data_IF_004108928224
#
_entry.id   IF_004108928224
#
_cell.length_a   1.000
_cell.length_b   1.000
_cell.length_c   1.000
_cell.angle_alpha   90.00
_cell.angle_beta   90.00
_cell.angle_gamma   90.00
#
_symmetry.space_group_name_H-M   'P 1'
#
loop_
_entity.id
_entity.type
_entity.pdbx_description
1 polymer ?
#
# COMPACT_ATOMS: atom_id res chain seq x y z
N UNK A 1 20.73 8.17 -8.46
CA UNK A 1 20.71 8.66 -6.53
C UNK A 1 20.53 7.89 -5.50
N UNK A 2 21.50 7.61 -4.53
CA UNK A 2 21.47 6.99 -3.58
C UNK A 2 20.36 6.92 -2.91
N UNK A 3 19.25 5.86 -2.69
CA UNK A 3 18.28 6.29 -2.05
C UNK A 3 18.67 5.39 -0.14
N UNK A 4 19.67 4.78 -0.15
CA UNK A 4 20.04 4.78 1.20
C UNK A 4 19.70 3.44 1.90
N UNK A 5 18.64 2.32 0.68
CA UNK A 5 18.00 1.25 1.53
C UNK A 5 18.82 0.06 1.37
N UNK A 6 19.95 0.08 0.76
CA UNK A 6 20.84 -1.30 0.89
C UNK A 6 20.71 -1.45 2.22
N UNK A 7 20.46 -3.06 2.63
CA UNK A 7 20.66 -3.08 3.42
C UNK A 7 19.17 -3.36 4.66
N UNK A 8 18.45 -2.26 4.37
CA UNK A 8 17.08 -2.00 4.93
C UNK A 8 16.27 -2.97 5.31
N UNK A 9 15.94 -3.41 6.52
CA UNK A 9 14.52 -4.41 6.56
C UNK A 9 13.41 -3.63 6.00
N UNK A 10 12.68 -4.00 5.08
CA UNK A 10 11.55 -3.40 4.68
C UNK A 10 10.49 -4.56 4.97
N UNK A 11 9.50 -4.12 5.56
CA UNK A 11 8.28 -5.28 5.59
C UNK A 11 7.15 -4.70 4.33
N UNK A 12 6.50 -5.46 3.37
CA UNK A 12 5.18 -5.53 3.05
C UNK A 12 4.38 -6.38 2.97
N UNK A 13 3.03 -5.47 3.43
CA UNK A 13 1.66 -6.19 3.57
C UNK A 13 0.92 -5.94 2.11
N UNK A 14 0.44 -7.40 1.41
CA UNK A 14 -0.24 -7.05 -0.22
C UNK A 14 0.78 -7.65 -0.47
N UNK A 15 1.98 -8.50 -0.56
CA UNK A 15 3.12 -8.64 -1.24
C UNK A 15 2.84 -9.15 -3.00
N UNK A 16 2.13 -10.47 -2.24
CA UNK A 16 1.73 -11.70 -3.40
C UNK A 16 1.40 -11.63 -5.06
N UNK A 17 1.00 -9.96 -4.98
CA UNK A 17 0.81 -9.57 -6.52
C UNK A 17 0.92 -8.06 -6.81
N UNK A 18 0.41 -7.55 -7.77
CA UNK A 18 0.03 -6.56 -8.34
C UNK A 18 1.46 -5.47 -7.97
N UNK A 19 0.82 -4.02 -7.18
CA UNK A 19 1.66 -3.28 -6.76
C UNK A 19 2.60 -3.92 -5.69
N UNK A 20 2.15 -4.56 -4.38
CA UNK A 20 3.04 -5.24 -3.41
C UNK A 20 4.14 -6.31 -4.39
N UNK A 21 4.06 -6.69 -5.24
CA UNK A 21 5.09 -7.57 -5.54
C UNK A 21 5.73 -6.69 -6.32
N UNK A 22 5.41 -5.72 -7.32
CA UNK A 22 6.54 -4.54 -7.90
C UNK A 22 7.08 -4.16 -6.83
N UNK A 23 6.96 -3.48 -5.75
CA UNK A 23 7.48 -2.82 -4.78
C UNK A 23 8.34 -4.15 -4.06
N UNK A 24 8.60 -5.37 -3.77
CA UNK A 24 9.30 -6.26 -3.01
C UNK A 24 10.49 -6.36 -4.55
N UNK A 25 9.90 -6.36 -5.56
CA UNK A 25 10.88 -6.62 -6.10
C UNK A 25 11.76 -5.18 -6.59
N UNK A 26 11.51 -3.88 -6.46
CA UNK A 26 12.01 -2.58 -6.59
C UNK A 26 13.25 -2.62 -5.35
N UNK A 27 12.31 -3.13 -4.16
CA UNK A 27 13.14 -2.41 -2.98
C UNK A 27 14.58 -3.93 -2.73
N UNK A 28 14.04 -4.84 -3.68
CA UNK A 28 15.09 -5.82 -3.59
C UNK A 28 16.32 -5.68 -4.63
N UNK A 29 16.26 -4.90 -5.86
CA UNK A 29 17.08 -4.28 -6.69
C UNK A 29 17.86 -3.37 -6.07
N UNK A 30 16.94 -2.24 -5.18
CA UNK A 30 18.21 -0.99 -4.11
C UNK A 30 19.01 -2.30 -2.66
N UNK A 31 18.83 -3.58 -2.69
CA UNK A 31 19.52 -4.16 -1.76
C UNK A 31 19.02 -4.31 -0.24
N UNK A 32 17.37 -3.86 -0.42
CA UNK A 32 16.86 -4.22 0.70
C UNK A 32 16.98 -5.83 1.60
N UNK A 33 16.01 -5.79 2.58
CA UNK A 33 16.14 -7.11 3.03
C UNK A 33 14.42 -7.14 3.56
N UNK A 34 14.29 -8.32 2.24
CA UNK A 34 12.23 -8.03 2.40
C UNK A 34 11.61 -8.82 3.42
N UNK A 35 10.13 -8.57 4.45
CA UNK A 35 9.45 -9.44 5.01
C UNK A 35 8.48 -8.96 4.24
N UNK A 36 7.75 -10.13 3.02
CA UNK A 36 6.57 -10.17 2.70
C UNK A 36 5.44 -10.58 3.22
N UNK A 37 4.73 -10.41 3.24
CA UNK A 37 2.81 -10.62 4.30
C UNK A 37 2.39 -10.41 3.22
N UNK A 38 1.49 -12.11 3.18
CA UNK A 38 0.48 -12.16 2.60
C UNK A 38 -0.31 -13.59 2.97
N UNK A 39 -1.32 -13.82 1.87
CA UNK A 39 -1.83 -14.99 2.39
C UNK A 39 -1.89 -16.30 1.81
N UNK A 40 -1.27 -16.29 0.17
CA UNK A 40 -0.90 -17.15 -0.72
C UNK A 40 0.25 -17.49 -0.45
N UNK A 41 0.93 -18.54 0.26
CA UNK A 41 2.50 -19.07 0.42
C UNK A 41 3.17 -18.96 -0.86
N UNK A 42 2.87 -19.68 -1.51
CA UNK A 42 2.86 -20.30 -3.54
C UNK A 42 3.49 -19.45 -3.87
N UNK A 43 2.74 -17.94 -4.15
CA UNK A 43 3.41 -16.21 -4.40
C UNK A 43 3.94 -16.00 -3.44
N UNK A 44 4.04 -16.25 -2.65
CA UNK A 44 5.18 -15.56 -1.67
C UNK A 44 6.62 -16.04 -1.91
N UNK A 45 6.79 -17.48 -2.40
CA UNK A 45 7.71 -18.29 -2.54
C UNK A 45 8.38 -17.85 -4.11
N UNK A 46 7.27 -18.02 -4.98
CA UNK A 46 7.57 -17.75 -6.09
C UNK A 46 7.99 -16.58 -6.43
N UNK A 47 8.49 -14.88 -5.80
CA UNK A 47 8.34 -14.04 -5.62
C UNK A 47 9.96 -14.31 -4.65
N UNK A 48 10.36 -14.43 -3.95
CA UNK A 48 11.55 -15.04 -2.98
C UNK A 48 11.99 -15.76 -4.14
N UNK A 49 11.77 -16.92 -4.63
CA UNK A 49 12.72 -17.48 -4.96
C UNK A 49 13.15 -17.16 -6.75
N UNK A 50 12.54 -15.98 -6.98
CA UNK A 50 12.39 -15.12 -8.22
C UNK A 50 13.95 -15.08 -8.58
N UNK A 51 14.47 -14.74 -10.08
CA UNK A 51 15.88 -14.53 -10.08
C UNK A 51 15.68 -12.76 -10.92
N UNK A 52 14.71 -12.26 -10.45
CA UNK A 52 14.49 -11.01 -10.18
C UNK A 52 14.44 -10.37 -8.93
N UNK A 53 14.80 -10.92 -7.53
CA UNK A 53 15.08 -10.82 -6.43
C UNK A 53 16.51 -10.91 -5.83
N UNK A 54 17.40 -10.35 -5.91
CA UNK A 54 18.72 -11.03 -4.91
C UNK A 54 18.37 -10.86 -3.68
N UNK A 55 19.18 -12.69 -3.87
CA UNK A 55 19.81 -13.68 -2.37
C UNK A 55 20.21 -12.18 -1.04
N UNK A 56 19.11 -11.80 -0.53
CA UNK A 56 20.25 -11.03 0.39
C UNK A 56 18.68 -11.11 1.72
N UNK A 57 19.24 -12.64 2.62
CA UNK A 57 18.08 -12.78 3.26
C UNK A 57 16.61 -12.35 3.67
N UNK A 58 16.18 -12.51 1.97
CA UNK A 58 14.58 -12.32 2.47
C UNK A 58 13.56 -13.28 2.89
N UNK A 59 12.58 -13.01 3.69
CA UNK A 59 11.28 -13.80 4.05
C UNK A 59 10.36 -13.39 3.83
N UNK A 60 8.95 -14.46 4.45
CA UNK A 60 8.35 -13.92 4.34
C UNK A 60 7.20 -14.79 5.31
N UNK A 61 6.09 -14.22 5.67
CA UNK A 61 5.06 -14.43 6.53
C UNK A 61 3.49 -14.43 5.77
N UNK A 62 3.36 -16.07 5.92
CA UNK A 62 1.92 -16.29 5.51
C UNK A 62 0.92 -16.06 6.28
N UNK A 63 -0.23 -15.01 6.16
CA UNK A 63 -1.20 -14.51 7.04
C UNK A 63 -2.51 -13.70 6.33
N UNK A 64 -3.56 -14.04 6.75
CA UNK A 64 -5.16 -13.49 6.83
C UNK A 64 -4.61 -11.89 8.03
N UNK A 65 -4.54 -11.22 7.36
CA UNK A 65 -4.37 -9.65 8.44
C UNK A 65 -5.83 -9.28 8.88
N UNK A 66 -6.76 -9.76 7.89
CA UNK A 66 -8.03 -9.71 8.57
C UNK A 66 -8.60 -10.23 9.10
N UNK A 67 -7.87 -11.57 10.03
CA UNK A 67 -8.23 -12.23 11.21
C UNK A 67 -7.78 -11.41 12.59
N UNK A 68 -9.23 -11.77 13.28
CA UNK A 68 -8.95 -10.78 14.57
C UNK A 68 -7.46 -11.20 15.19
N UNK A 69 -6.89 -9.95 15.99
CA UNK A 69 -4.85 -10.03 16.53
C UNK A 69 -4.21 -10.40 15.62
N UNK A 70 -4.33 -10.74 14.12
CA UNK A 70 -3.40 -11.57 13.44
C UNK A 70 -2.49 -9.97 12.94
N UNK A 71 -2.92 -8.69 12.62
CA UNK A 71 -1.91 -7.89 12.48
C UNK A 71 -1.02 -7.79 13.91
N UNK A 72 -1.35 -7.34 15.08
CA UNK A 72 -0.45 -7.12 15.98
C UNK A 72 0.46 -8.93 16.56
N UNK A 73 -0.14 -10.13 16.25
CA UNK A 73 0.29 -11.39 16.43
C UNK A 73 1.64 -11.04 15.32
N UNK A 74 1.69 -10.68 13.73
CA UNK A 74 2.37 -11.04 12.85
C UNK A 74 3.46 -9.66 13.22
N UNK A 75 2.92 -8.79 13.50
CA UNK A 75 4.06 -7.79 13.66
C UNK A 75 5.12 -8.01 15.33
N UNK A 76 4.64 -8.50 16.01
CA UNK A 76 5.29 -9.39 16.90
C UNK A 76 6.36 -10.15 16.80
N UNK A 77 6.07 -11.14 15.96
CA UNK A 77 6.90 -12.57 15.55
C UNK A 77 7.31 -11.54 14.16
N UNK A 78 7.57 -10.62 13.67
CA UNK A 78 8.23 -10.11 12.54
C UNK A 78 9.31 -9.56 13.04
N UNK A 79 9.26 -8.46 14.30
CA UNK A 79 10.01 -7.80 15.01
C UNK A 79 10.96 -8.71 15.95
N UNK A 80 10.86 -9.69 16.52
CA UNK A 80 11.17 -10.54 17.07
C UNK A 80 12.12 -11.65 16.49
N UNK A 81 12.12 -11.70 15.01
CA UNK A 81 12.30 -12.75 14.23
C UNK A 81 13.39 -12.04 13.73
N UNK A 82 13.31 -10.49 13.12
CA UNK A 82 14.36 -9.63 12.61
C UNK A 82 15.29 -9.15 13.52
N UNK A 83 14.90 -8.70 14.67
CA UNK A 83 15.55 -7.74 15.48
C UNK A 83 15.46 -6.37 15.35
N UNK A 84 15.27 -5.97 14.17
CA UNK A 84 14.86 -4.85 13.81
C UNK A 84 14.16 -4.76 12.12
N UNK A 85 13.52 -3.41 11.97
CA UNK A 85 12.84 -3.13 10.45
C UNK A 85 13.11 -1.64 11.35
N UNK A 86 13.62 -1.55 9.65
CA UNK A 86 13.73 0.17 9.10
C UNK A 86 12.79 0.89 8.35
N UNK A 87 11.18 0.11 7.89
CA UNK A 87 10.78 0.54 6.80
C UNK A 87 9.45 -0.67 6.46
N UNK A 88 8.49 0.12 6.86
CA UNK A 88 7.00 -0.40 6.54
C UNK A 88 5.89 -0.02 5.60
N UNK A 89 5.77 -0.82 4.14
CA UNK A 89 4.70 -0.83 3.48
C UNK A 89 3.59 -0.92 3.60
N UNK A 90 2.41 0.02 4.11
CA UNK A 90 0.98 -0.31 4.08
C UNK A 90 0.38 -0.99 2.51
N UNK A 91 0.67 -1.82 1.99
CA UNK A 91 0.52 -2.01 0.57
C UNK A 91 -0.66 -2.55 0.32
N UNK A 92 -1.41 -3.50 1.65
CA UNK A 92 -2.70 -4.26 2.14
C UNK A 92 -3.93 -3.51 1.38
N UNK A 93 -4.87 -3.82 0.91
CA UNK A 93 -6.30 -2.65 0.93
C UNK A 93 -7.02 -3.13 -0.64
N UNK A 94 -7.67 -2.87 -0.68
CA UNK A 94 -9.02 -2.87 -1.68
C UNK A 94 -10.57 -2.87 -1.68
N UNK A 95 -10.88 -2.27 -2.28
CA UNK A 95 -12.25 -1.92 -2.12
C UNK A 95 -13.25 -3.92 -1.90
N UNK A 96 -13.98 -3.61 -0.87
CA UNK A 96 -14.73 -5.15 -0.31
C UNK A 96 -16.32 -5.00 -0.53
N UNK A 97 -16.96 -5.11 -0.99
CA UNK A 97 -18.28 -5.38 -1.12
C UNK A 97 -18.87 -4.25 -2.15
N UNK A 98 -19.86 -3.60 -1.56
CA UNK A 98 -21.01 -2.27 -2.49
C UNK A 98 -20.24 -1.26 -2.96
N UNK A 99 -21.30 -0.67 -4.18
CA UNK A 99 -20.91 0.07 -4.30
C UNK A 99 -22.23 0.84 -4.28
N UNK A 100 -22.98 0.15 -3.22
CA UNK A 100 -24.10 1.21 -3.02
C UNK A 100 -23.73 2.05 -1.58
N UNK A 101 -23.63 3.65 -1.62
CA UNK A 101 -23.86 4.16 -0.57
C UNK A 101 -24.66 3.87 0.67
N UNK A 102 -25.83 3.19 0.79
CA UNK A 102 -26.52 3.12 1.55
C UNK A 102 -26.54 1.34 2.31
N UNK A 103 -25.71 1.05 1.57
CA UNK A 103 -25.11 -0.45 2.09
C UNK A 103 -25.36 -0.21 3.61
N UNK A 104 -25.19 -1.65 4.16
CA UNK A 104 -25.12 -2.10 5.57
C UNK A 104 -23.99 -1.48 7.03
N UNK A 105 -23.88 -0.97 7.56
CA UNK A 105 -22.71 -0.88 8.52
C UNK A 105 -21.39 -1.51 8.25
N UNK A 106 -21.74 -3.23 8.81
CA UNK A 106 -20.99 -3.85 8.11
C UNK A 106 -20.02 -4.34 7.18
N UNK A 107 -20.45 -3.60 5.87
CA UNK A 107 -19.65 -2.88 4.95
C UNK A 107 -18.81 -2.18 5.02
N UNK A 108 -19.32 -0.74 5.36
CA UNK A 108 -18.44 0.15 5.81
C UNK A 108 -17.30 -0.15 6.73
N UNK A 109 -17.55 -0.54 8.04
CA UNK A 109 -16.71 -1.38 9.17
C UNK A 109 -15.59 -2.11 8.26
N UNK A 110 -15.95 -3.40 7.52
CA UNK A 110 -14.97 -4.03 6.96
C UNK A 110 -14.17 -3.55 6.11
N UNK A 111 -14.62 -2.49 4.80
CA UNK A 111 -13.53 -1.64 4.05
C UNK A 111 -13.00 -1.00 5.14
N UNK A 112 -13.21 -0.06 6.10
CA UNK A 112 -12.55 0.66 7.15
C UNK A 112 -11.17 -0.06 7.66
N UNK A 113 -11.73 -1.52 8.67
CA UNK A 113 -10.88 -2.21 8.84
C UNK A 113 -9.79 -2.78 7.96
N UNK A 114 -10.24 -3.45 6.51
CA UNK A 114 -9.19 -3.46 5.35
C UNK A 114 -8.56 -2.60 5.24
N UNK A 115 -8.78 -1.61 5.03
CA UNK A 115 -7.97 -0.03 4.08
C UNK A 115 -7.24 0.47 5.56
N UNK A 116 -7.65 0.34 6.86
CA UNK A 116 -7.17 1.90 7.23
C UNK A 116 -6.65 0.61 8.68
N UNK A 117 -7.42 0.20 9.47
CA UNK A 117 -7.87 -0.61 10.19
C UNK A 117 -6.22 -1.42 10.85
N UNK A 118 -6.32 -2.30 10.05
CA UNK A 118 -5.07 -3.46 9.98
C UNK A 118 -3.52 -2.48 9.94
N UNK A 119 -3.60 -1.66 9.07
CA UNK A 119 -2.33 -0.46 9.41
C UNK A 119 -2.15 -0.11 10.54
N UNK A 120 -3.63 0.61 11.25
CA UNK A 120 -3.53 1.26 12.65
C UNK A 120 -3.01 0.10 13.74
N UNK A 121 -3.07 -1.39 13.67
CA UNK A 121 -3.18 -2.64 14.42
C UNK A 121 -1.42 -2.89 14.29
N UNK A 122 -1.10 -2.87 13.26
CA UNK A 122 0.15 -3.18 12.93
C UNK A 122 1.59 -1.52 13.36
N UNK A 123 0.95 -0.65 12.85
CA UNK A 123 1.61 0.77 13.51
C UNK A 123 1.49 0.87 14.67
N UNK A 124 0.76 0.05 15.69
CA UNK A 124 0.92 0.42 17.03
C UNK A 124 1.72 -0.52 17.98
N UNK A 125 2.59 -1.38 16.74
CA UNK A 125 3.47 -2.72 17.40
C UNK A 125 4.88 -2.00 16.94
N UNK A 126 4.81 -1.71 15.34
CA UNK A 126 5.93 -1.34 14.69
C UNK A 126 6.42 0.29 15.00
N UNK A 127 5.65 1.13 15.60
CA UNK A 127 6.06 2.95 15.50
C UNK A 127 6.44 2.66 17.05
N UNK A 128 6.54 2.07 18.11
CA UNK A 128 7.62 2.35 18.87
C UNK A 128 9.20 1.88 18.83
N UNK A 129 8.71 0.54 17.64
CA UNK A 129 9.73 -0.38 17.42
C UNK A 129 10.79 1.04 17.10
N UNK A 130 10.48 1.45 15.59
CA UNK A 130 11.02 2.24 14.87
C UNK A 130 11.93 3.92 15.69
N UNK A 131 11.09 4.39 16.46
CA UNK A 131 11.15 4.82 17.60
C UNK A 131 12.48 4.88 18.12
N UNK A 132 12.45 3.52 18.80
CA UNK A 132 13.61 2.67 19.40
C UNK A 132 14.79 2.88 18.78
N UNK A 133 14.65 2.32 17.44
CA UNK A 133 15.54 2.47 16.72
C UNK A 133 16.26 3.84 16.01
N UNK A 134 15.68 5.25 16.68
CA UNK A 134 15.80 6.66 16.18
C UNK A 134 15.84 6.20 14.72
N UNK A 135 15.25 5.89 14.03
CA UNK A 135 15.25 6.26 12.40
C UNK A 135 14.03 5.06 11.72
N UNK A 136 12.97 5.84 10.79
CA UNK A 136 12.39 4.66 10.19
C UNK A 136 11.61 5.59 9.10
N UNK A 137 10.85 4.62 8.66
CA UNK A 137 10.47 5.46 7.13
C UNK A 137 8.86 4.77 7.14
N UNK A 138 7.81 4.84 7.10
CA UNK A 138 6.52 4.18 6.39
C UNK A 138 5.32 4.88 5.90
N UNK A 139 5.22 4.02 4.96
CA UNK A 139 4.51 4.29 3.23
C UNK A 139 3.22 4.03 3.57
N UNK A 140 2.12 4.16 3.72
CA UNK A 140 0.50 4.14 3.18
C UNK A 140 0.41 4.43 1.56
N UNK A 141 -0.09 3.06 0.71
CA UNK A 141 -0.94 3.13 -0.32
C UNK A 141 -1.91 3.09 0.00
N UNK A 142 -2.41 4.49 -0.56
CA UNK A 142 -4.21 4.88 -0.24
C UNK A 142 -4.64 4.92 -2.31
N UNK A 143 -5.17 6.08 -2.25
CA UNK A 143 -5.40 5.85 -3.79
C UNK A 143 -6.42 7.35 -3.99
N UNK A 144 -5.94 7.96 -5.19
CA UNK A 144 -6.64 8.89 -5.62
C UNK A 144 -7.90 9.33 -5.52
N UNK A 145 -8.59 8.62 -5.72
CA UNK A 145 -10.51 8.32 -5.09
C UNK A 145 -10.46 8.80 -3.66
N UNK A 146 -9.43 8.88 -2.78
CA UNK A 146 -9.40 9.21 -1.03
C UNK A 146 -10.16 10.79 -1.12
N UNK A 147 -9.19 11.71 -2.33
CA UNK A 147 -9.18 13.07 -2.35
C UNK A 147 -10.52 13.59 -2.90
N UNK A 148 -10.85 12.52 -4.68
CA UNK A 148 -11.49 13.07 -5.60
C UNK A 148 -13.46 12.98 -4.59
N UNK A 149 -13.35 11.76 -4.18
CA UNK A 149 -14.95 11.42 -3.74
C UNK A 149 -15.10 9.95 -4.56
N UNK A 150 -14.21 9.86 -5.74
CA UNK A 150 -14.65 8.94 -7.13
C UNK A 150 -15.94 9.71 -7.65
N UNK A 151 -16.30 8.94 -9.01
CA UNK A 151 -17.55 9.73 -9.53
C UNK A 151 -18.63 8.06 -9.48
N UNK A 152 -19.37 8.81 -9.14
CA UNK A 152 -21.03 7.95 -9.57
C UNK A 152 -21.85 8.10 -10.83
N UNK A 153 -21.29 9.26 -11.45
CA UNK A 153 -21.75 9.33 -12.90
C UNK A 153 -22.23 8.38 -13.66
N UNK A 154 -21.36 7.43 -13.77
CA UNK A 154 -21.00 6.67 -15.31
C UNK A 154 -21.41 5.70 -14.71
N UNK A 155 -21.67 4.98 -13.98
CA UNK A 155 -22.09 3.50 -12.93
C UNK A 155 -21.57 2.83 -12.71
N UNK A 156 -19.74 3.33 -12.79
CA UNK A 156 -18.44 2.36 -12.55
C UNK A 156 -18.36 3.05 -11.25
N UNK A 157 -19.15 2.97 -10.41
CA UNK A 157 -19.24 3.73 -9.26
C UNK A 157 -17.83 3.39 -8.49
N UNK A 158 -16.80 3.68 -7.82
CA UNK A 158 -15.89 3.16 -6.56
C UNK A 158 -16.28 3.00 -5.74
N UNK A 159 -16.27 2.17 -5.13
CA UNK A 159 -17.34 1.49 -3.52
C UNK A 159 -17.07 2.91 -2.65
N UNK A 160 -18.17 3.32 -2.46
CA UNK A 160 -17.77 4.59 -1.38
C UNK A 160 -17.34 4.57 0.01
N UNK A 161 -17.70 3.06 0.69
CA UNK A 161 -16.91 2.68 1.62
C UNK A 161 -15.84 2.66 1.72
N UNK A 162 -14.83 2.11 0.38
CA UNK A 162 -13.62 1.99 0.10
C UNK A 162 -12.95 3.28 0.20
N UNK A 163 -13.90 4.42 -0.71
CA UNK A 163 -13.52 5.39 -0.70
C UNK A 163 -13.01 6.50 0.38
N UNK A 164 -14.02 6.36 1.35
CA UNK A 164 -14.24 6.90 2.71
C UNK A 164 -13.38 6.26 3.78
N UNK A 165 -12.32 4.93 3.14
CA UNK A 165 -11.68 3.98 4.29
C UNK A 165 -10.30 4.85 3.71
N UNK A 166 -10.23 4.89 2.63
CA UNK A 166 -8.79 5.80 1.30
C UNK A 166 -7.85 6.84 2.32
N UNK A 167 -9.38 7.56 2.67
CA UNK A 167 -9.45 9.24 2.77
C UNK A 167 -9.53 9.14 4.19
N UNK A 168 -10.22 8.23 5.14
CA UNK A 168 -9.65 7.99 6.58
C UNK A 168 -7.74 8.10 6.87
N UNK A 169 -7.51 6.88 5.94
CA UNK A 169 -5.88 6.12 5.56
C UNK A 169 -4.89 7.71 5.63
N UNK A 170 -5.69 8.53 4.32
CA UNK A 170 -5.19 9.97 4.58
C UNK A 170 -4.76 10.85 5.21
N UNK A 171 -6.06 10.93 6.64
CA UNK A 171 -6.08 11.88 7.30
C UNK A 171 -5.08 10.97 8.78
N UNK A 172 -5.27 9.70 8.67
CA UNK A 172 -4.34 8.96 9.97
C UNK A 172 -2.66 9.20 9.64
N UNK A 173 -2.07 9.45 8.25
CA UNK A 173 -1.07 8.97 7.83
C UNK A 173 -0.38 10.43 7.91
N UNK A 174 -0.64 11.53 8.02
CA UNK A 174 -0.60 12.98 8.37
C UNK A 174 -0.67 13.02 9.77
N UNK A 175 -1.43 12.58 10.66
CA UNK A 175 -1.78 12.56 12.21
C UNK A 175 -0.25 12.03 12.61
N UNK A 176 0.11 10.62 12.08
CA UNK A 176 0.98 9.75 12.83
C UNK A 176 2.16 10.42 12.30
N UNK A 177 2.48 10.96 10.99
CA UNK A 177 3.48 11.71 10.44
C UNK A 177 3.81 13.31 11.47
N UNK A 178 2.93 13.75 11.60
CA UNK A 178 3.13 14.78 12.65
C UNK A 178 4.13 14.42 14.08
N UNK A 179 3.12 13.22 14.56
CA UNK A 179 3.96 12.69 15.74
C UNK A 179 5.21 11.99 15.27
N UNK A 180 5.09 11.60 14.72
CA UNK A 180 6.12 10.96 14.25
C UNK A 180 8.27 11.44 14.53
N UNK A 181 7.75 12.60 13.42
CA UNK A 181 8.59 13.59 12.87
C UNK A 181 9.81 13.39 14.26
N UNK A 182 9.34 13.70 14.95
CA UNK A 182 10.58 14.62 16.04
C UNK A 182 11.48 12.93 16.48
N UNK A 183 11.12 12.00 15.71
CA UNK A 183 11.80 10.70 16.30
C UNK A 183 12.49 10.08 15.11
N UNK A 184 12.70 11.34 14.27
CA UNK A 184 13.36 10.82 12.63
C UNK A 184 12.35 9.73 12.28
N UNK A 185 10.97 9.52 12.42
CA UNK A 185 10.28 8.28 11.79
C UNK A 185 9.64 9.24 10.70
N UNK A 186 9.81 9.15 9.12
CA UNK A 186 9.04 9.56 8.52
C UNK A 186 7.79 9.16 8.16
N UNK A 187 6.65 9.21 8.27
CA UNK A 187 5.59 9.00 7.67
C UNK A 187 4.64 9.31 6.46
N UNK A 188 4.31 8.88 5.42
CA UNK A 188 4.22 9.18 4.30
C UNK A 188 2.84 8.62 3.35
N UNK A 189 2.35 9.00 2.85
CA UNK A 189 0.78 8.59 1.93
C UNK A 189 1.39 8.89 0.24
N UNK A 190 1.02 7.32 -0.30
CA UNK A 190 0.71 7.83 -1.49
C UNK A 190 -0.31 7.52 -2.28
N UNK A 191 -0.92 8.17 -2.82
CA UNK A 191 -1.94 8.20 -3.70
C UNK A 191 -2.03 7.99 -5.03
N UNK A 192 -2.15 6.31 -5.61
CA UNK A 192 -2.18 6.16 -6.99
C UNK A 192 -3.27 6.29 -7.58
N UNK A 193 -3.26 6.77 -8.82
CA UNK A 193 -4.50 6.25 -9.60
C UNK A 193 -4.74 5.00 -10.01
N UNK A 194 -5.95 4.90 -11.27
CA UNK A 194 -6.15 3.40 -11.49
C UNK A 194 -5.56 2.87 -12.26
N UNK A 195 -4.50 1.47 -11.54
CA UNK A 195 -4.05 0.86 -11.81
C UNK A 195 -4.75 -0.72 -12.28
N UNK A 196 -4.30 -1.68 -13.72
CA UNK A 196 -4.86 -2.60 -13.49
C UNK A 196 -4.02 -3.94 -13.25
N UNK A 197 -4.74 -4.40 -12.28
CA UNK A 197 -4.02 -5.73 -11.75
C UNK A 197 -5.18 -7.17 -12.26
N UNK A 198 -4.21 -8.30 -12.63
CA UNK A 198 -5.17 -8.91 -13.08
C UNK A 198 -5.49 -10.04 -12.53
N UNK A 199 -6.95 -10.61 -12.82
CA UNK A 199 -8.44 -10.76 -11.97
C UNK A 199 -8.75 -9.84 -11.11
N UNK A 200 -8.67 -8.37 -11.14
CA UNK A 200 -9.32 -7.56 -10.55
C UNK A 200 -10.76 -7.14 -11.55
N UNK A 201 -11.34 -6.01 -10.85
CA UNK A 201 -12.58 -5.16 -11.61
C UNK A 201 -11.71 -4.70 -12.74
N UNK A 202 -10.91 -3.81 -12.85
CA UNK A 202 -10.59 -3.72 -14.20
C UNK A 202 -10.15 -4.46 -15.32
N UNK A 203 -9.58 -5.87 -14.85
CA UNK A 203 -9.12 -6.35 -15.51
C UNK A 203 -10.32 -7.20 -16.37
N UNK A 204 -10.98 -7.52 -15.54
CA UNK A 204 -12.48 -8.40 -15.70
C UNK A 204 -13.01 -7.20 -16.80
N UNK A 205 -13.36 -6.07 -16.28
CA UNK A 205 -13.98 -4.93 -17.08
C UNK A 205 -13.11 -4.46 -18.44
N UNK A 206 -12.52 -5.03 -18.55
CA UNK A 206 -11.25 -4.70 -20.22
C UNK A 206 -11.84 -5.62 -20.28
N UNK A 207 -12.08 -7.05 -20.23
CA UNK A 207 -12.54 -8.04 -21.16
C UNK A 207 -13.89 -8.28 -21.18
N UNK A 208 -14.44 -7.87 -20.44
CA UNK A 208 -16.23 -7.78 -20.58
C UNK A 208 -16.87 -6.31 -21.42
N UNK A 209 -16.42 -5.49 -20.85
CA UNK A 209 -16.99 -4.17 -21.62
C UNK A 209 -15.65 -3.27 -22.03
N UNK A 210 -14.76 -3.47 -23.29
CA UNK A 210 -14.11 -2.68 -23.41
C UNK A 210 -14.11 -0.88 -23.40
N UNK A 211 -15.01 -0.91 -24.01
CA UNK A 211 -15.79 0.67 -24.28
C UNK A 211 -16.29 1.17 -23.41
N UNK A 212 -16.74 0.91 -22.26
CA UNK A 212 -16.59 1.36 -21.41
C UNK A 212 -15.81 1.97 -20.26
N UNK A 213 -14.62 0.81 -20.24
CA UNK A 213 -13.16 1.22 -19.58
C UNK A 213 -12.48 2.16 -20.16
N UNK A 214 -12.68 2.48 -21.94
CA UNK A 214 -12.44 3.03 -22.97
C UNK A 214 -12.72 4.98 -22.45
N UNK A 215 -14.31 4.99 -22.64
CA UNK A 215 -14.50 5.87 -22.14
C UNK A 215 -14.56 6.73 -20.37
N UNK A 216 -14.42 5.90 -19.59
CA UNK A 216 -13.70 6.07 -17.89
C UNK A 216 -12.66 6.28 -18.06
N UNK A 217 -11.79 6.04 -18.62
CA UNK A 217 -10.43 6.41 -18.77
C UNK A 217 -10.34 7.92 -19.30
N UNK A 218 -10.63 7.97 -20.94
CA UNK A 218 -11.02 9.57 -20.89
C UNK A 218 -11.58 10.76 -20.56
N UNK A 219 -12.54 9.96 -19.87
CA UNK A 219 -12.74 10.98 -18.59
C UNK A 219 -12.71 11.44 -17.49
N UNK A 220 -11.83 10.17 -16.71
CA UNK A 220 -11.61 10.56 -15.71
C UNK A 220 -9.75 10.69 -15.67
N UNK A 221 -9.07 10.45 -16.16
CA UNK A 221 -8.06 10.40 -16.63
C UNK A 221 -7.29 11.16 -17.64
N UNK A 222 -6.28 12.50 -17.23
CA UNK A 222 -5.79 13.15 -18.42
C UNK A 222 -4.73 12.51 -19.20
N UNK A 223 -4.29 11.66 -18.53
CA UNK A 223 -2.82 10.50 -19.18
C UNK A 223 -4.24 9.54 -20.23
N UNK A 224 -5.35 9.08 -19.85
CA UNK A 224 -6.33 8.34 -21.44
C UNK A 224 -5.87 6.70 -21.03
N UNK A 225 -4.83 6.54 -19.66
CA UNK A 225 -4.56 5.12 -19.93
C UNK A 225 -4.61 4.68 -18.07
N UNK A 226 -4.62 3.57 -17.95
CA UNK A 226 -4.09 2.80 -16.70
C UNK A 226 -2.94 3.09 -16.14
N UNK A 227 -2.43 3.22 -15.56
CA UNK A 227 -1.19 3.37 -14.43
C UNK A 227 -0.41 2.21 -14.48
N UNK A 228 1.02 1.71 -14.86
CA UNK A 228 1.66 0.51 -14.48
C UNK A 228 2.13 0.86 -13.02
N UNK A 229 2.58 -0.27 -12.13
CA UNK A 229 2.98 -0.46 -10.97
C UNK A 229 4.68 -0.15 -11.14
N UNK A 230 5.24 0.00 -12.31
CA UNK A 230 6.57 0.60 -12.21
C UNK A 230 6.58 1.81 -12.48
N UNK A 231 5.55 2.20 -12.21
CA UNK A 231 5.06 4.30 -12.17
C UNK A 231 5.16 4.82 -10.80
N UNK A 232 4.44 3.91 -10.14
CA UNK A 232 4.19 3.86 -8.92
C UNK A 232 5.48 3.66 -7.83
N UNK A 233 6.16 2.55 -8.56
CA UNK A 233 6.96 2.08 -7.32
C UNK A 233 8.28 2.90 -6.94
N UNK A 234 8.85 3.84 -8.23
CA UNK A 234 10.01 5.00 -7.76
C UNK A 234 9.43 5.76 -6.81
N UNK A 235 8.02 6.12 -6.95
CA UNK A 235 8.04 7.24 -5.37
C UNK A 235 7.78 6.71 -4.26
N UNK A 236 7.07 5.44 -4.07
CA UNK A 236 7.51 4.62 -2.87
C UNK A 236 8.77 4.30 -2.65
N UNK A 237 9.78 4.07 -3.34
CA UNK A 237 11.30 4.03 -2.56
C UNK A 237 11.47 5.33 -2.46
N UNK A 238 11.54 6.45 -2.85
CA UNK A 238 11.94 7.80 -2.80
C UNK A 238 11.40 7.85 -1.46
N UNK A 239 9.85 7.97 -1.19
CA UNK A 239 9.06 8.21 0.04
C UNK A 239 9.80 7.46 1.21
N UNK A 240 10.08 6.53 0.84
CA UNK A 240 11.06 5.06 1.91
C UNK A 240 12.81 5.44 2.20
N UNK A 241 13.05 6.31 1.27
CA UNK A 241 14.55 6.27 1.47
C UNK A 241 15.22 7.56 1.86
N UNK A 242 16.15 7.25 2.70
CA UNK A 242 17.35 8.37 3.33
C UNK A 242 16.44 10.01 2.82
N UNK A 243 16.50 10.30 1.94
CA UNK A 243 16.33 11.69 1.06
C UNK A 243 14.91 11.99 1.51
N UNK A 244 13.78 11.42 2.01
CA UNK A 244 12.26 11.76 2.16
C UNK A 244 12.31 12.55 3.51
N UNK A 245 13.15 12.98 4.13
CA UNK A 245 13.59 13.41 5.32
C UNK A 245 12.58 14.84 6.08
N UNK A 246 12.14 15.56 4.92
CA UNK A 246 11.19 16.62 4.68
C UNK A 246 9.52 16.35 4.29
N UNK A 247 9.82 14.95 4.15
CA UNK A 247 8.32 14.46 3.52
C UNK A 247 7.40 13.55 4.63
N UNK A 248 7.09 14.25 6.01
CA UNK A 248 6.58 13.61 6.70
C UNK A 248 5.47 14.23 6.74
N UNK A 249 3.84 13.59 6.97
CA UNK A 249 2.83 13.86 7.13
C UNK A 249 2.64 13.98 5.72
N UNK A 250 3.45 13.89 4.67
CA UNK A 250 2.73 14.52 2.91
C UNK A 250 1.65 13.75 2.38
N UNK A 251 1.21 13.59 1.34
CA UNK A 251 -0.08 12.43 1.27
C UNK A 251 0.52 13.06 -0.78
N UNK A 252 1.01 12.48 -1.51
CA UNK A 252 1.70 12.33 -2.86
C UNK A 252 0.88 11.63 -3.93
N UNK A 253 -0.09 12.54 -4.79
CA UNK A 253 -0.99 12.19 -5.55
C UNK A 253 0.19 11.36 -6.68
N UNK A 254 -0.48 10.40 -7.27
CA UNK A 254 0.49 9.75 -8.47
C UNK A 254 -0.60 8.90 -9.49
N UNK A 255 -1.28 9.54 -9.68
CA UNK A 255 -2.34 9.13 -10.38
C UNK A 255 -2.75 9.43 -12.08
N UNK A 256 -1.64 10.33 -12.93
CA UNK A 256 -1.37 10.67 -14.34
C UNK A 256 -2.91 11.22 -14.18
N UNK A 257 -3.42 12.26 -13.62
CA UNK A 257 -4.07 13.80 -13.58
C UNK A 257 -5.26 13.16 -13.30
N UNK A 258 -5.97 12.67 -12.57
CA UNK A 258 -6.96 11.80 -12.26
C UNK A 258 -7.89 13.09 -11.61
N UNK A 259 -9.41 12.96 -12.27
CA UNK A 259 -10.03 14.28 -12.27
C UNK A 259 -11.27 13.79 -11.18
#
# INVERSE_FOLDING_TARGET
MDLGIKDKRVVITGASRGLGKELAIKFAEEGAKLTLIARNKDNLEKIINSNQIKKNNHNFTVADLKEKNEPTKVAKEIILKNKKIDIVIHNLGGSLGSTDIFSDFENWYDNWRFNAGIAIELNKIFCPHLVENKWGRIVHISSSNAVSGGTTSDGEAPAPAYTCSKSYLNMYSKVLGREMAKHNVVVSCIMPGVLKSEGKYWDRLSKSNPEVVKNYLKNHHAIGRFGKFEEIAPFVLLLASKQATFASASNLNVDGGYI
#
